data_IF_468854362219
#
_entry.id   IF_468854362219
#
_cell.length_a   1.000
_cell.length_b   1.000
_cell.length_c   1.000
_cell.angle_alpha   90.00
_cell.angle_beta   90.00
_cell.angle_gamma   90.00
#
_symmetry.space_group_name_H-M   'P 1'
#
loop_
_entity.id
_entity.type
_entity.pdbx_description
1 polymer ?
#
# COMPACT_ATOMS: atom_id res chain seq x y z
N UNK A 1 -46.70 1.32 20.57
CA UNK A 1 -45.91 2.08 19.77
C UNK A 1 -44.09 2.10 19.86
N UNK A 2 -43.81 1.76 19.23
CA UNK A 2 -42.06 1.55 19.34
C UNK A 2 -41.72 0.77 17.78
N UNK A 3 -41.25 1.93 16.80
CA UNK A 3 -40.38 1.75 15.32
C UNK A 3 -40.15 3.15 15.11
N UNK A 4 -39.28 3.51 15.79
CA UNK A 4 -38.14 4.57 15.62
C UNK A 4 -36.90 4.72 15.88
N UNK A 5 -36.11 3.31 15.02
CA UNK A 5 -34.55 3.87 15.62
C UNK A 5 -33.70 2.90 14.70
N UNK A 6 -33.92 2.23 13.48
CA UNK A 6 -33.02 1.28 12.86
C UNK A 6 -32.57 2.31 11.39
N UNK A 7 -33.26 3.16 11.11
CA UNK A 7 -33.14 4.07 9.83
C UNK A 7 -31.81 5.21 10.05
N UNK A 8 -31.71 5.74 11.49
CA UNK A 8 -30.28 6.58 11.38
C UNK A 8 -29.09 6.32 11.72
N UNK A 9 -28.51 4.59 11.62
CA UNK A 9 -27.41 3.39 11.52
C UNK A 9 -27.13 3.10 10.44
N UNK A 10 -27.98 3.16 9.87
CA UNK A 10 -27.74 3.14 7.86
C UNK A 10 -27.01 4.12 7.09
N UNK A 11 -27.47 5.59 7.67
CA UNK A 11 -27.19 6.51 7.00
C UNK A 11 -26.10 7.07 7.47
N UNK A 12 -25.53 6.46 8.87
CA UNK A 12 -24.12 7.18 8.91
C UNK A 12 -23.40 6.02 8.96
N UNK A 13 -23.34 4.66 8.12
CA UNK A 13 -22.43 3.78 7.53
C UNK A 13 -22.28 4.28 6.26
N UNK A 14 -23.22 4.48 5.49
CA UNK A 14 -23.04 5.16 4.11
C UNK A 14 -21.96 5.99 4.14
N UNK A 15 -21.64 7.26 4.79
CA UNK A 15 -21.58 8.54 4.80
C UNK A 15 -19.90 8.00 5.20
N UNK A 16 -19.79 7.07 6.00
CA UNK A 16 -18.23 6.82 6.14
C UNK A 16 -17.80 5.89 4.78
N UNK A 17 -18.67 4.90 4.18
CA UNK A 17 -17.95 4.38 2.91
C UNK A 17 -17.80 5.37 1.68
N UNK A 18 -18.64 6.34 2.06
CA UNK A 18 -18.75 7.43 0.53
C UNK A 18 -17.04 8.56 0.94
N UNK A 19 -16.52 8.80 2.20
CA UNK A 19 -15.78 9.39 2.01
C UNK A 19 -14.41 8.89 1.85
N UNK A 20 -14.50 7.62 2.21
CA UNK A 20 -12.90 6.35 1.70
C UNK A 20 -13.28 6.34 0.51
N UNK A 21 -14.28 6.69 -0.53
CA UNK A 21 -13.92 6.35 -2.23
C UNK A 21 -13.49 7.52 -2.45
N UNK A 22 -14.02 9.15 -1.77
CA UNK A 22 -13.84 10.23 -2.90
C UNK A 22 -12.31 10.62 -2.30
N UNK A 23 -11.46 10.45 -1.62
CA UNK A 23 -10.10 10.75 -1.71
C UNK A 23 -8.60 10.35 -2.69
N UNK A 24 -8.93 9.58 -3.47
CA UNK A 24 -8.03 9.19 -4.12
C UNK A 24 -8.40 9.32 -5.82
N UNK A 25 -8.80 9.42 -6.08
CA UNK A 25 -9.75 9.32 -7.88
C UNK A 25 -9.14 10.47 -8.56
N UNK A 26 -8.02 10.99 -8.23
CA UNK A 26 -7.04 11.71 -9.44
C UNK A 26 -6.44 10.83 -10.18
N UNK A 27 -6.59 10.41 -11.13
CA UNK A 27 -5.89 9.48 -12.04
C UNK A 27 -4.27 9.91 -12.43
N UNK A 28 -3.65 9.49 -11.34
CA UNK A 28 -2.13 9.33 -11.04
C UNK A 28 -2.07 8.78 -12.89
N UNK A 29 -1.21 10.08 -13.17
CA UNK A 29 -0.57 9.98 -14.83
C UNK A 29 0.59 9.15 -14.54
N UNK A 30 0.25 7.73 -14.33
CA UNK A 30 1.35 6.41 -14.27
C UNK A 30 1.81 7.02 -16.16
N UNK A 31 3.03 7.33 -16.11
CA UNK A 31 4.12 6.88 -17.13
C UNK A 31 4.32 5.11 -17.29
N UNK A 32 3.63 4.88 -18.01
CA UNK A 32 3.14 3.06 -18.45
C UNK A 32 4.52 2.70 -18.84
N UNK A 33 5.96 3.22 -18.78
CA UNK A 33 6.99 3.29 -19.43
C UNK A 33 8.27 3.19 -18.77
N UNK A 34 8.25 3.96 -16.95
CA UNK A 34 9.49 3.37 -16.55
C UNK A 34 9.24 1.63 -15.91
N UNK A 35 9.56 0.87 -16.34
CA UNK A 35 10.29 -0.16 -16.80
C UNK A 35 11.13 -0.34 -14.82
N UNK A 36 11.94 0.70 -14.79
CA UNK A 36 12.94 0.76 -14.07
C UNK A 36 12.71 1.92 -12.86
N UNK A 37 12.78 1.53 -11.63
CA UNK A 37 13.22 2.57 -10.75
C UNK A 37 14.51 2.88 -10.31
N UNK A 38 14.64 3.80 -10.98
CA UNK A 38 16.32 4.52 -10.82
C UNK A 38 16.09 5.70 -9.98
N UNK A 39 16.63 5.84 -8.55
CA UNK A 39 16.88 6.88 -8.10
C UNK A 39 17.58 8.05 -8.33
N UNK A 40 18.86 7.87 -9.08
CA UNK A 40 19.04 8.87 -9.77
C UNK A 40 18.68 9.03 -10.92
N UNK A 41 18.23 8.96 -11.78
CA UNK A 41 17.26 9.25 -13.01
C UNK A 41 16.28 9.66 -12.69
N UNK A 42 15.27 9.52 -11.28
CA UNK A 42 14.05 9.92 -11.30
C UNK A 42 14.40 11.65 -10.80
N UNK A 43 15.25 12.00 -10.01
CA UNK A 43 15.40 13.57 -9.58
C UNK A 43 16.80 13.82 -10.10
N UNK A 44 17.10 13.45 -11.66
CA UNK A 44 18.16 13.99 -11.97
C UNK A 44 17.68 15.62 -12.71
N UNK A 45 17.02 15.99 -13.22
CA UNK A 45 16.77 16.90 -13.43
C UNK A 45 16.81 18.16 -12.17
N UNK A 46 17.75 19.31 -12.72
CA UNK A 46 17.92 20.09 -11.43
C UNK A 46 17.14 21.44 -11.66
N UNK A 47 15.98 21.42 -12.77
CA UNK A 47 15.00 21.93 -12.90
C UNK A 47 13.77 21.62 -12.14
N UNK A 48 13.72 20.70 -12.31
CA UNK A 48 12.33 20.21 -11.92
C UNK A 48 11.36 20.42 -10.27
N UNK A 49 9.95 21.04 -10.53
CA UNK A 49 9.83 21.34 -9.59
C UNK A 49 9.48 21.05 -8.39
N UNK A 50 9.41 21.23 -6.93
CA UNK A 50 9.24 21.00 -5.52
C UNK A 50 7.78 19.68 -5.98
N UNK A 51 6.68 20.56 -6.89
CA UNK A 51 5.41 19.60 -6.56
C UNK A 51 5.77 18.38 -7.78
N UNK A 52 6.32 18.31 -8.77
CA UNK A 52 6.70 17.42 -9.68
C UNK A 52 8.01 16.41 -8.97
N UNK A 53 8.97 17.09 -7.93
CA UNK A 53 9.40 16.24 -7.45
C UNK A 53 8.74 15.32 -5.97
N UNK A 54 7.58 15.59 -5.92
CA UNK A 54 6.94 15.31 -5.08
C UNK A 54 6.05 14.15 -5.72
N UNK A 55 6.01 14.57 -7.14
CA UNK A 55 4.84 13.43 -7.91
C UNK A 55 5.50 12.36 -7.72
N UNK A 56 6.91 12.61 -8.64
CA UNK A 56 7.71 11.33 -9.13
C UNK A 56 8.20 10.48 -7.63
N UNK A 57 8.31 11.05 -6.59
CA UNK A 57 8.93 10.24 -5.43
C UNK A 57 7.43 9.46 -4.99
N UNK A 58 6.22 10.26 -4.70
CA UNK A 58 5.32 8.88 -4.02
C UNK A 58 4.81 7.94 -5.58
N UNK A 59 4.78 8.42 -6.79
CA UNK A 59 4.61 7.33 -7.52
C UNK A 59 5.85 6.20 -7.81
N UNK A 60 7.02 6.54 -7.65
CA UNK A 60 8.63 5.56 -7.56
C UNK A 60 7.98 5.05 -6.45
N UNK A 61 7.55 5.23 -5.37
CA UNK A 61 7.72 4.48 -4.13
C UNK A 61 6.03 3.79 -4.12
N UNK A 62 4.96 4.04 -4.72
CA UNK A 62 4.39 3.40 -5.28
C UNK A 62 4.91 2.01 -5.74
N UNK A 63 4.86 2.38 -6.71
CA UNK A 63 5.79 1.05 -7.62
C UNK A 63 6.70 0.07 -6.85
N UNK A 64 6.98 0.46 -6.20
CA UNK A 64 8.02 -0.61 -4.98
C UNK A 64 7.00 -1.29 -3.96
N UNK A 65 6.43 -0.62 -3.43
CA UNK A 65 5.87 -1.52 -2.87
C UNK A 65 4.60 -2.51 -3.56
N UNK A 66 4.05 -1.91 -4.99
CA UNK A 66 3.10 -2.68 -6.05
C UNK A 66 3.89 -3.89 -6.48
N UNK A 67 5.09 -3.88 -6.68
CA UNK A 67 5.96 -4.72 -7.35
C UNK A 67 6.17 -6.05 -6.30
N UNK A 68 6.35 -5.58 -5.02
CA UNK A 68 6.21 -6.37 -4.13
C UNK A 68 5.45 -7.65 -3.67
N UNK A 69 4.03 -6.48 -3.60
CA UNK A 69 2.68 -7.15 -3.33
C UNK A 69 2.16 -7.76 -4.62
N UNK A 70 2.92 -7.80 -5.72
CA UNK A 70 2.35 -8.57 -6.73
C UNK A 70 3.20 -9.37 -7.40
N UNK A 71 5.01 -9.77 -6.49
CA UNK A 71 5.32 -10.78 -6.55
C UNK A 71 4.70 -11.98 -5.34
N UNK A 72 4.70 -11.35 -4.23
CA UNK A 72 3.87 -12.38 -3.60
C UNK A 72 1.80 -12.65 -3.95
N UNK A 73 1.91 -12.17 -4.73
CA UNK A 73 0.51 -12.75 -4.64
C UNK A 73 0.75 -13.38 -5.74
N UNK A 74 1.79 -13.54 -6.89
CA UNK A 74 2.00 -14.20 -7.93
C UNK A 74 1.96 -15.71 -8.16
N UNK A 75 1.77 -16.66 -7.19
CA UNK A 75 1.57 -17.66 -6.66
C UNK A 75 3.05 -18.44 -7.13
N UNK A 76 3.88 -17.97 -7.18
CA UNK A 76 5.70 -18.76 -6.83
C UNK A 76 6.06 -18.50 -5.34
N UNK A 77 7.28 -19.05 -4.96
CA UNK A 77 7.74 -18.97 -3.87
C UNK A 77 8.03 -17.47 -3.77
N UNK A 78 7.74 -16.45 -3.56
CA UNK A 78 8.27 -15.21 -3.45
C UNK A 78 9.71 -15.05 -2.50
N UNK A 79 10.69 -14.61 -2.83
CA UNK A 79 11.72 -14.68 -2.35
C UNK A 79 11.99 -14.03 -1.07
N UNK A 80 11.31 -14.16 0.37
CA UNK A 80 11.40 -13.43 1.52
C UNK A 80 12.71 -14.03 2.27
N UNK A 81 13.65 -14.45 1.43
CA UNK A 81 15.00 -14.93 2.29
C UNK A 81 15.55 -13.81 3.45
N UNK A 82 16.18 -13.90 4.42
CA UNK A 82 16.99 -12.90 4.98
C UNK A 82 18.45 -12.56 4.46
N UNK A 83 19.00 -11.37 4.14
CA UNK A 83 20.09 -10.87 3.71
C UNK A 83 20.71 -10.72 4.28
N UNK A 84 22.04 -11.00 3.86
CA UNK A 84 23.27 -10.95 4.37
C UNK A 84 24.20 -9.45 4.30
N UNK A 85 23.89 -8.63 2.77
CA UNK A 85 24.36 -7.69 2.42
C UNK A 85 22.79 -6.65 1.22
N UNK A 86 23.39 -5.47 1.49
CA UNK A 86 22.20 -4.55 1.23
C UNK A 86 22.07 -4.36 -0.52
N UNK A 87 23.16 -5.21 -1.15
CA UNK A 87 23.09 -5.10 -2.50
C UNK A 87 22.30 -5.77 -3.11
N UNK A 88 22.06 -7.11 -2.11
CA UNK A 88 21.31 -7.91 -3.21
C UNK A 88 19.67 -7.08 -2.64
N UNK A 89 19.59 -6.05 -2.00
CA UNK A 89 18.12 -5.77 -2.00
C UNK A 89 18.12 -3.99 -2.93
N UNK A 90 18.90 -4.23 -4.19
CA UNK A 90 19.32 -3.24 -4.90
C UNK A 90 18.23 -3.51 -5.83
N UNK A 91 18.25 -2.45 -6.92
CA UNK A 91 16.93 -2.09 -7.86
C UNK A 91 17.23 -2.68 -8.83
N UNK A 92 18.11 -3.24 -8.88
CA UNK A 92 18.99 -4.20 -10.36
C UNK A 92 18.75 -5.63 -10.55
N UNK A 93 18.19 -6.21 -8.95
CA UNK A 93 18.19 -7.16 -8.76
C UNK A 93 17.21 -7.94 -9.09
N UNK A 94 17.30 -9.48 -9.52
CA UNK A 94 16.47 -10.09 -10.51
C UNK A 94 16.07 -11.35 -10.08
N UNK A 95 15.45 -12.44 -9.57
CA UNK A 95 13.85 -11.56 -8.59
C UNK A 95 14.13 -11.14 -7.98
N UNK A 96 13.45 -10.03 -7.33
CA UNK A 96 12.86 -8.96 -6.32
C UNK A 96 13.33 -10.24 -4.68
N UNK A 97 13.49 -9.25 -4.12
CA UNK A 97 13.97 -9.75 -2.52
C UNK A 97 12.43 -9.12 -2.11
N UNK A 98 11.26 -9.69 -1.90
CA UNK A 98 10.25 -8.63 -0.70
C UNK A 98 10.07 -9.24 0.59
N UNK A 99 11.49 -9.56 1.08
CA UNK A 99 11.46 -9.52 2.23
C UNK A 99 11.52 -7.52 2.70
N UNK A 100 10.65 -7.66 4.16
CA UNK A 100 10.34 -6.74 4.51
C UNK A 100 11.41 -5.48 4.32
N UNK A 101 12.58 -6.16 4.26
CA UNK A 101 13.56 -5.53 5.06
C UNK A 101 14.05 -5.04 3.61
N UNK A 102 13.95 -5.87 2.34
CA UNK A 102 14.68 -4.99 1.02
C UNK A 102 13.43 -3.74 0.44
N UNK A 103 12.29 -4.26 0.93
CA UNK A 103 11.37 -3.33 0.70
C UNK A 103 11.37 -2.07 1.34
N UNK A 104 11.81 -1.69 2.72
CA UNK A 104 12.08 -0.82 3.36
C UNK A 104 13.67 -0.37 2.90
N UNK A 105 14.62 -1.20 2.76
CA UNK A 105 15.55 -0.18 1.88
C UNK A 105 15.44 0.28 0.85
N UNK A 106 14.98 -0.55 0.06
CA UNK A 106 14.71 0.17 -1.70
C UNK A 106 13.85 1.82 -1.11
N UNK A 107 12.87 1.43 -0.64
CA UNK A 107 12.02 2.98 -0.15
C UNK A 107 12.96 3.52 0.60
N UNK A 108 13.72 3.58 1.57
CA UNK A 108 14.84 4.28 2.04
C UNK A 108 15.74 5.19 1.66
N UNK A 109 16.45 4.19 0.39
CA UNK A 109 17.41 4.86 -0.18
C UNK A 109 16.64 5.76 -1.67
N UNK A 110 15.15 5.77 -1.59
CA UNK A 110 14.52 6.69 -2.45
C UNK A 110 13.82 7.93 -1.92
N UNK A 111 13.87 7.87 -0.49
CA UNK A 111 13.73 8.81 0.65
C UNK A 111 14.44 9.72 0.73
N UNK A 112 15.90 9.40 1.27
CA UNK A 112 17.32 9.98 1.72
C UNK A 112 17.27 10.77 -0.05
N UNK A 113 17.25 10.45 -0.75
CA UNK A 113 17.59 11.49 -2.44
C UNK A 113 16.45 12.17 -2.00
N UNK A 114 15.20 11.70 -2.34
CA UNK A 114 14.19 13.44 -2.21
C UNK A 114 14.36 13.68 -1.30
N UNK A 115 14.77 13.51 0.06
CA UNK A 115 15.13 14.84 0.77
C UNK A 115 16.26 15.39 0.49
N UNK A 116 17.21 14.71 0.56
CA UNK A 116 18.37 15.83 -0.13
C UNK A 116 17.84 16.81 -1.60
N UNK A 117 17.41 15.95 -2.05
CA UNK A 117 16.72 17.18 -3.61
C UNK A 117 15.90 18.58 -2.72
N UNK A 118 15.15 17.81 -2.36
CA UNK A 118 14.36 19.00 -1.38
C UNK A 118 15.23 19.86 -0.13
N UNK A 119 15.69 19.06 0.32
CA UNK A 119 16.72 20.64 1.02
C UNK A 119 17.47 21.09 0.55
N UNK A 120 18.24 20.76 -0.86
CA UNK A 120 18.83 21.67 -1.89
C UNK A 120 18.26 22.49 -2.65
N UNK A 121 16.64 22.54 -2.55
CA UNK A 121 15.43 23.23 -3.23
C UNK A 121 15.44 24.31 -2.20
N UNK A 122 15.46 23.61 -0.51
CA UNK A 122 15.00 24.90 0.58
C UNK A 122 16.34 25.79 0.64
N UNK A 123 17.55 25.45 0.21
CA UNK A 123 18.81 26.10 1.09
C UNK A 123 18.50 27.37 -0.78
N UNK A 124 17.96 26.95 -1.73
CA UNK A 124 18.51 27.29 -2.87
C UNK A 124 17.43 28.76 -2.75
N UNK A 125 16.31 28.55 -1.73
CA UNK A 125 15.36 29.85 -1.72
C UNK A 125 15.97 30.52 -0.47
N UNK A 126 16.56 29.53 0.25
CA UNK A 126 17.06 30.60 1.48
C UNK A 126 18.30 31.75 0.66
N UNK A 127 19.40 31.37 -0.15
CA UNK A 127 20.23 32.10 -0.19
C UNK A 127 20.22 33.01 -1.21
N UNK A 128 18.40 32.97 -2.30
CA UNK A 128 17.80 33.75 -3.08
C UNK A 128 17.13 34.75 -1.95
N UNK A 129 16.81 34.67 -0.44
CA UNK A 129 16.15 35.89 0.05
C UNK A 129 17.44 36.64 0.96
N UNK A 130 18.63 35.78 0.79
CA UNK A 130 19.82 37.11 1.47
C UNK A 130 20.13 38.05 0.49
N UNK A 131 19.86 37.57 -1.20
CA UNK A 131 20.53 38.23 -2.20
C UNK A 131 19.31 39.15 -2.74
N UNK A 132 18.32 39.47 -2.14
CA UNK A 132 16.81 40.43 -2.45
C UNK A 132 18.00 41.54 -2.25
N UNK A 133 18.39 42.50 -3.63
CA UNK A 133 19.28 43.78 -4.08
C UNK A 133 18.28 44.81 -3.28
N UNK A 134 18.34 45.89 -2.09
CA UNK A 134 17.90 46.91 -2.11
C UNK A 134 17.13 47.98 -2.78
N UNK A 135 17.51 47.11 -4.09
CA UNK A 135 16.83 48.53 -4.88
C UNK A 135 15.39 48.15 -5.50
N UNK A 136 15.00 47.01 -4.85
CA UNK A 136 13.20 46.35 -4.77
C UNK A 136 12.49 47.22 -3.93
N UNK A 137 11.38 47.67 -4.18
CA UNK A 137 10.29 47.88 -3.65
C UNK A 137 10.21 47.77 -1.92
N UNK A 138 9.97 48.31 -0.72
CA UNK A 138 10.01 47.90 0.45
C UNK A 138 9.11 46.99 0.55
N UNK A 139 7.98 47.31 -0.05
CA UNK A 139 6.38 46.63 -0.01
C UNK A 139 6.47 44.92 -1.30
N UNK A 140 6.99 45.29 -2.06
CA UNK A 140 7.16 44.38 -2.98
C UNK A 140 8.77 42.97 -2.09
N UNK A 141 9.53 43.64 -1.51
CA UNK A 141 10.34 42.83 -0.74
C UNK A 141 9.51 42.25 0.49
N UNK A 142 8.46 42.45 0.89
CA UNK A 142 7.62 41.75 2.30
C UNK A 142 6.93 40.76 1.34
N UNK A 143 6.49 40.67 0.42
CA UNK A 143 5.81 39.45 -0.22
C UNK A 143 6.62 38.52 -0.56
N UNK A 144 7.46 39.05 -1.21
CA UNK A 144 8.84 37.76 -2.03
C UNK A 144 9.42 37.28 -0.82
N UNK A 145 9.70 37.89 0.53
CA UNK A 145 10.01 36.91 2.13
C UNK A 145 8.91 36.33 2.34
N UNK A 146 7.90 36.54 2.18
CA UNK A 146 6.51 36.13 3.03
C UNK A 146 6.34 34.85 1.82
N UNK A 147 6.37 34.97 0.60
CA UNK A 147 6.25 33.50 -0.23
C UNK A 147 7.62 32.33 -0.01
N UNK A 148 8.60 33.29 -0.11
CA UNK A 148 9.83 32.45 0.04
C UNK A 148 9.75 31.38 1.50
N UNK A 149 9.12 32.24 2.59
CA UNK A 149 9.18 30.92 3.96
C UNK A 149 7.90 30.62 3.97
N UNK A 150 6.99 30.85 2.99
CA UNK A 150 5.98 29.69 2.97
C UNK A 150 5.77 28.76 2.02
N UNK A 151 7.16 28.66 0.92
CA UNK A 151 7.90 27.34 0.18
C UNK A 151 8.61 26.50 1.32
N UNK A 152 9.64 27.19 2.22
CA UNK A 152 10.70 26.60 2.89
C UNK A 152 9.40 25.85 3.69
N UNK A 153 8.46 26.26 5.05
CA UNK A 153 7.17 25.72 5.63
C UNK A 153 7.13 24.27 4.65
N UNK A 154 6.39 24.21 3.60
CA UNK A 154 6.05 23.49 2.71
C UNK A 154 6.71 22.25 2.24
N UNK A 155 7.94 22.85 2.57
CA UNK A 155 9.21 21.49 1.91
C UNK A 155 9.86 20.60 3.10
N UNK A 156 9.53 21.69 4.48
CA UNK A 156 9.62 21.39 5.91
C UNK A 156 8.83 19.76 6.43
N UNK A 157 7.07 20.57 5.81
CA UNK A 157 5.97 19.90 6.63
C UNK A 157 6.29 18.38 5.41
N UNK A 158 6.35 18.82 3.84
CA UNK A 158 6.32 17.52 2.86
C UNK A 158 7.21 16.29 3.19
N UNK A 159 8.21 16.56 3.93
CA UNK A 159 9.85 16.16 4.60
C UNK A 159 9.17 15.03 5.82
N UNK A 160 8.25 15.51 6.15
CA UNK A 160 7.77 15.07 7.42
C UNK A 160 6.74 14.20 7.03
N UNK A 161 5.77 14.72 6.36
CA UNK A 161 4.34 13.49 5.81
C UNK A 161 5.33 12.76 4.70
N UNK A 162 5.99 12.62 4.04
CA UNK A 162 6.73 11.31 3.39
C UNK A 162 7.30 10.54 3.85
N UNK A 163 7.75 10.95 5.19
CA UNK A 163 8.40 9.90 6.11
C UNK A 163 7.32 9.12 7.08
N UNK A 164 6.13 9.98 7.47
CA UNK A 164 5.22 9.05 8.03
C UNK A 164 4.35 8.27 7.17
N UNK A 165 4.43 8.69 5.71
CA UNK A 165 3.52 7.97 4.56
C UNK A 165 4.85 6.76 4.48
N UNK A 166 6.03 6.83 4.62
CA UNK A 166 6.58 5.69 4.22
C UNK A 166 6.63 4.66 5.25
N UNK A 167 6.63 5.06 6.56
CA UNK A 167 6.84 4.25 8.05
C UNK A 167 5.41 3.33 7.88
N UNK A 168 4.40 4.20 7.28
CA UNK A 168 2.81 3.39 7.39
C UNK A 168 2.53 2.30 6.41
N UNK A 169 3.24 2.96 5.60
CA UNK A 169 3.31 1.81 3.82
C UNK A 169 3.86 0.71 4.25
N UNK A 170 5.66 1.13 4.96
CA UNK A 170 6.00 -0.44 5.28
C UNK A 170 5.06 -1.24 6.16
N UNK A 171 5.06 -0.60 7.88
CA UNK A 171 3.70 -1.45 8.23
C UNK A 171 3.02 -2.24 7.80
N UNK A 172 1.98 -1.43 7.01
CA UNK A 172 1.07 -2.30 6.35
C UNK A 172 1.83 -3.32 5.18
N UNK A 173 2.75 -3.03 4.69
CA UNK A 173 3.65 -4.31 3.60
C UNK A 173 3.73 -5.61 4.66
N UNK A 174 4.47 -5.14 5.83
CA UNK A 174 4.57 -6.20 6.91
C UNK A 174 3.75 -6.71 7.04
N UNK A 175 2.27 -5.97 7.52
CA UNK A 175 1.08 -7.24 8.12
C UNK A 175 0.29 -7.67 6.62
N UNK A 176 1.01 -7.02 5.46
CA UNK A 176 0.33 -7.99 4.16
C UNK A 176 1.27 -9.22 4.09
N UNK A 177 2.06 -9.10 4.53
CA UNK A 177 3.24 -10.49 4.47
C UNK A 177 2.83 -11.61 5.22
N UNK A 178 2.22 -10.89 6.26
CA UNK A 178 1.75 -12.29 7.22
C UNK A 178 0.80 -12.59 7.17
N UNK A 179 -0.36 -11.87 6.84
CA UNK A 179 -1.47 -12.05 6.55
C UNK A 179 -2.26 -12.68 5.19
N UNK A 180 -1.24 -12.45 4.09
CA UNK A 180 -1.60 -12.96 2.62
C UNK A 180 -1.74 -14.99 2.96
N UNK A 181 -0.72 -15.49 3.34
CA UNK A 181 -0.16 -16.93 3.45
C UNK A 181 -1.44 -17.34 4.24
N UNK A 182 -1.57 -16.74 5.53
CA UNK A 182 -3.02 -17.07 5.95
C UNK A 182 -4.19 -17.52 5.34
N UNK A 183 -4.71 -16.25 4.37
CA UNK A 183 -5.80 -16.27 3.77
C UNK A 183 -5.80 -16.93 2.68
N UNK A 184 -4.34 -17.54 1.88
CA UNK A 184 -4.82 -18.42 1.51
C UNK A 184 -4.96 -19.56 2.28
N UNK A 185 -4.48 -20.27 3.33
CA UNK A 185 -4.57 -21.20 3.78
C UNK A 185 -6.33 -21.38 4.18
N UNK A 186 -6.57 -20.38 5.13
CA UNK A 186 -8.29 -20.37 5.04
C UNK A 186 -9.02 -20.05 3.93
N UNK A 187 -8.59 -19.91 2.74
CA UNK A 187 -9.39 -20.15 1.23
C UNK A 187 -9.57 -21.47 0.98
N UNK A 188 -8.17 -22.73 0.82
CA UNK A 188 -8.23 -23.99 1.11
C UNK A 188 -9.06 -24.79 1.91
N UNK A 189 -9.16 -24.51 3.33
CA UNK A 189 -9.58 -24.97 4.40
C UNK A 189 -11.68 -24.80 4.38
N UNK A 190 -11.63 -23.28 3.77
CA UNK A 190 -12.87 -23.31 3.40
C UNK A 190 -13.28 -24.22 2.40
N UNK A 191 -12.62 -24.40 1.04
CA UNK A 191 -13.10 -25.31 0.23
C UNK A 191 -13.35 -26.95 0.48
N UNK A 192 -12.73 -27.21 1.78
CA UNK A 192 -12.73 -28.75 2.33
C UNK A 192 -13.54 -28.56 2.98
N UNK A 193 -13.76 -27.51 3.91
CA UNK A 193 -15.44 -27.41 4.55
C UNK A 193 -16.35 -27.73 3.72
N UNK A 194 -16.65 -27.33 2.64
CA UNK A 194 -17.59 -26.74 1.23
C UNK A 194 -17.81 -28.74 1.60
N UNK A 195 -16.67 -28.78 0.62
CA UNK A 195 -16.53 -30.06 0.13
C UNK A 195 -17.06 -31.48 1.48
N UNK A 196 -16.65 -31.39 2.11
CA UNK A 196 -17.20 -31.92 3.17
C UNK A 196 -18.74 -31.98 3.77
N UNK A 197 -19.29 -30.75 3.55
CA UNK A 197 -20.52 -30.73 3.65
C UNK A 197 -21.61 -31.26 2.60
N UNK A 198 -21.08 -31.00 1.47
CA UNK A 198 -21.68 -31.51 0.19
C UNK A 198 -21.84 -33.09 0.16
N UNK A 199 -20.58 -33.79 0.28
CA UNK A 199 -20.61 -35.09 0.80
C UNK A 199 -21.24 -35.43 2.16
N UNK A 200 -21.50 -35.24 3.11
CA UNK A 200 -23.20 -35.27 3.55
C UNK A 200 -24.10 -35.43 3.74
N UNK A 201 -24.29 -33.95 2.59
CA UNK A 201 -25.58 -33.93 1.77
C UNK A 201 -25.79 -35.24 1.29
N UNK A 202 -24.91 -35.61 0.61
CA UNK A 202 -25.10 -36.99 -0.34
C UNK A 202 -25.51 -38.13 0.28
N UNK A 203 -24.59 -37.99 1.75
CA UNK A 203 -24.68 -39.67 2.13
C UNK A 203 -26.30 -39.20 3.04
N UNK A 204 -26.38 -38.55 3.38
CA UNK A 204 -27.84 -37.88 4.49
C UNK A 204 -28.73 -38.47 3.28
N UNK A 205 -29.02 -37.81 1.80
CA UNK A 205 -29.70 -38.48 0.39
C UNK A 205 -29.43 -40.11 0.03
N UNK A 206 -28.82 -41.07 0.35
CA UNK A 206 -28.20 -42.19 -0.16
C UNK A 206 -28.77 -42.82 1.17
N UNK A 207 -28.78 -42.39 2.76
CA UNK A 207 -29.37 -43.14 3.86
C UNK A 207 -30.92 -42.96 3.71
N UNK A 208 -31.27 -41.65 3.04
CA UNK A 208 -32.78 -41.36 3.33
C UNK A 208 -33.94 -42.20 2.42
N UNK A 209 -32.34 -42.63 1.43
CA UNK A 209 -33.38 -43.84 0.24
C UNK A 209 -33.44 -45.36 0.88
N UNK A 210 -32.74 -45.75 1.83
CA UNK A 210 -33.13 -47.23 2.52
C UNK A 210 -34.03 -47.07 3.65
N UNK A 211 -35.21 -47.64 2.98
CA UNK A 211 -36.36 -47.63 4.11
C UNK A 211 -36.04 -48.05 5.47
N UNK A 212 -36.28 -47.38 6.52
CA UNK A 212 -36.21 -47.70 7.63
C UNK A 212 -36.59 -48.79 8.02
N UNK A 213 -35.92 -49.87 7.14
CA UNK A 213 -36.37 -51.54 7.37
C UNK A 213 -35.19 -52.56 8.25
N UNK A 214 -33.99 -51.47 8.58
CA UNK A 214 -33.08 -53.06 9.27
C UNK A 214 -32.37 -52.28 10.48
N UNK A 215 -32.62 -51.40 11.44
CA UNK A 215 -32.27 -51.52 12.73
C UNK A 215 -33.10 -51.71 13.79
N UNK A 216 -33.21 -52.97 14.74
CA UNK A 216 -34.62 -53.35 14.97
C UNK A 216 -35.36 -54.83 14.34
N UNK A 217 -35.04 -54.96 13.40
CA UNK A 217 -35.38 -56.39 12.95
C UNK A 217 -34.45 -57.24 13.46
N UNK A 218 -35.40 -57.78 15.00
CA UNK A 218 -35.06 -59.32 15.13
C UNK A 218 -36.36 -60.00 14.70
N UNK A 219 -35.65 -60.79 13.85
CA UNK A 219 -36.31 -61.84 13.06
C UNK A 219 -36.29 -62.90 14.14
N UNK A 220 -36.99 -62.89 15.09
CA UNK A 220 -36.82 -64.31 16.06
C UNK A 220 -37.24 -65.82 15.62
N UNK A 221 -37.65 -65.41 14.50
CA UNK A 221 -38.88 -67.09 13.94
C UNK A 221 -38.58 -66.69 12.17
N UNK A 222 -37.50 -68.12 11.90
CA UNK A 222 -37.41 -68.85 10.77
C UNK A 222 -38.71 -69.89 10.59
N UNK A 223 -39.38 -70.04 9.80
CA UNK A 223 -40.05 -70.85 9.14
C UNK A 223 -39.56 -71.27 8.04
#
# INVERSE_FOLDING_TARGET
>A
MKKIKIASALILIGIITGIVGAVFTHPVIYSKDQKTIDPEKIFADPKMEVNDLRVAYHSAINSIFNEGFKQITSGGKANTTSVENDDECGFDVKPINVSTYCIAWRGAKLYYKYVSELKKRRNELFDRNENISGDTPLYERSDIIQHMYKKMEIIDREIGDAKQALDTALHAYKEFQYAYPMHKTYGETFKLLVKYRDLLAEIRGQIAKFPNKFIDASTTHCQ
#
